data_IF_851630853078
#
_entry.id   IF_851630853078
#
_cell.length_a   1.000
_cell.length_b   1.000
_cell.length_c   1.000
_cell.angle_alpha   90.00
_cell.angle_beta   90.00
_cell.angle_gamma   90.00
#
_symmetry.space_group_name_H-M   'P 1'
#
loop_
_entity.id
_entity.type
_entity.pdbx_description
1 polymer ?
#
# COMPACT_ATOMS: atom_id res chain seq x y z
N UNK A 1 20.28 -5.26 4.84
CA UNK A 1 19.27 -4.28 4.70
C UNK A 1 18.91 -3.79 6.20
N UNK A 2 19.43 -2.59 6.76
CA UNK A 2 18.45 -2.77 8.38
C UNK A 2 17.17 -2.49 8.23
N UNK A 3 16.64 -3.79 8.63
CA UNK A 3 14.77 -4.18 8.25
C UNK A 3 14.50 -2.82 9.41
N UNK A 4 15.03 -2.34 10.19
CA UNK A 4 14.46 -1.05 11.02
C UNK A 4 14.21 0.35 10.17
N UNK A 5 14.54 0.56 8.96
CA UNK A 5 14.11 1.37 8.02
C UNK A 5 12.61 1.28 7.29
N UNK A 6 12.30 -0.23 6.98
CA UNK A 6 11.71 -0.23 6.12
C UNK A 6 10.16 -0.11 6.35
N UNK A 7 9.48 -0.31 7.99
CA UNK A 7 8.53 0.08 8.16
C UNK A 7 7.97 1.47 8.29
N UNK A 8 8.72 2.09 9.00
CA UNK A 8 8.74 3.98 9.20
C UNK A 8 8.31 4.16 7.44
N UNK A 9 9.62 3.73 6.95
CA UNK A 9 9.38 4.48 4.99
C UNK A 9 8.29 3.81 4.17
N UNK A 10 7.78 2.41 4.25
CA UNK A 10 6.41 2.25 4.19
C UNK A 10 5.24 2.92 4.70
N UNK A 11 4.90 3.25 5.88
CA UNK A 11 4.31 4.15 6.47
C UNK A 11 3.98 5.17 5.84
N UNK A 12 5.06 5.77 5.89
CA UNK A 12 5.36 7.08 5.18
C UNK A 12 5.04 7.37 3.54
N UNK A 13 4.93 6.56 2.59
CA UNK A 13 4.69 6.02 1.41
C UNK A 13 3.44 6.06 1.12
N UNK A 14 2.83 4.93 2.14
CA UNK A 14 1.30 4.86 2.45
C UNK A 14 0.70 6.32 2.56
N UNK A 15 0.89 7.02 3.73
CA UNK A 15 0.06 8.26 3.86
C UNK A 15 0.38 9.20 2.53
N UNK A 16 1.59 9.01 2.40
CA UNK A 16 1.61 10.63 0.85
C UNK A 16 0.66 9.79 0.03
N UNK A 17 1.00 8.66 -0.48
CA UNK A 17 0.08 7.93 -1.51
C UNK A 17 -1.92 7.83 -1.67
N UNK A 18 -1.75 7.57 -0.52
CA UNK A 18 -2.98 7.59 -0.27
C UNK A 18 -3.56 8.98 0.66
N UNK A 19 -2.96 9.96 0.72
CA UNK A 19 -3.30 11.02 1.13
C UNK A 19 -3.77 10.69 2.89
N UNK A 20 -3.52 9.86 3.20
CA UNK A 20 -3.91 9.46 4.57
C UNK A 20 -3.76 10.75 5.65
N UNK A 21 -4.86 10.62 6.64
CA UNK A 21 -4.34 11.90 7.88
C UNK A 21 -3.47 10.62 8.85
N UNK A 22 -2.46 11.74 9.49
CA UNK A 22 -0.87 11.12 10.05
C UNK A 22 -1.31 9.72 11.06
N UNK A 23 -2.47 9.96 11.84
CA UNK A 23 -3.00 8.65 12.58
C UNK A 23 -3.15 7.50 12.24
N UNK A 24 -3.76 7.52 10.38
CA UNK A 24 -4.71 6.61 9.96
C UNK A 24 -4.02 5.15 9.95
N UNK A 25 -2.31 5.26 10.15
CA UNK A 25 -2.05 3.32 10.06
C UNK A 25 -0.88 4.13 11.46
N UNK A 26 -0.44 2.57 12.03
CA UNK A 26 0.12 3.10 13.42
C UNK A 26 1.72 2.78 13.04
N UNK A 27 2.16 3.50 14.03
CA UNK A 27 3.69 3.92 14.08
C UNK A 27 4.38 2.58 14.30
N UNK A 28 4.49 1.35 14.11
CA UNK A 28 4.47 0.33 14.42
C UNK A 28 5.38 -0.90 13.56
N UNK A 29 6.44 -1.35 13.88
CA UNK A 29 7.13 -2.51 13.03
C UNK A 29 6.68 -3.92 12.54
N UNK A 30 5.29 -3.91 12.37
CA UNK A 30 4.66 -4.89 12.47
C UNK A 30 3.64 -4.36 11.32
N UNK A 31 3.76 -5.79 10.02
CA UNK A 31 3.51 -5.29 8.75
C UNK A 31 1.98 -6.30 9.06
N UNK A 32 1.63 -6.82 10.13
CA UNK A 32 0.00 -7.03 9.97
C UNK A 32 -0.91 -6.33 10.91
N UNK A 33 0.02 -6.01 11.59
CA UNK A 33 -1.09 -4.59 12.20
C UNK A 33 -1.08 -3.61 10.74
N UNK A 34 -0.15 -2.43 10.18
CA UNK A 34 0.00 -1.75 9.30
C UNK A 34 -1.32 -2.36 7.80
N UNK A 35 -0.90 -3.36 7.41
CA UNK A 35 -1.96 -4.50 6.50
C UNK A 35 -3.39 -4.06 7.00
N UNK A 36 -3.66 -4.64 8.61
CA UNK A 36 -5.64 -4.29 8.98
C UNK A 36 -5.72 -2.76 9.04
N UNK A 37 -4.65 -1.95 9.40
CA UNK A 37 -5.32 -0.41 9.47
C UNK A 37 -5.49 -0.31 7.96
N UNK A 38 -4.29 -0.53 6.78
CA UNK A 38 -4.79 -0.16 5.46
C UNK A 38 -5.67 -0.74 4.62
N UNK A 39 -6.43 -2.23 5.50
CA UNK A 39 -7.51 -2.81 4.54
C UNK A 39 -8.63 -1.72 5.50
N UNK A 40 -8.51 -1.31 6.32
CA UNK A 40 -9.92 -0.45 6.72
C UNK A 40 -10.18 1.05 5.93
N UNK A 41 -9.21 1.34 5.83
CA UNK A 41 -8.73 2.77 4.50
C UNK A 41 -9.05 2.58 3.51
N UNK A 42 -8.39 1.86 2.58
CA UNK A 42 -8.90 0.92 1.45
C UNK A 42 -10.36 0.98 1.56
N UNK A 43 -10.81 0.51 2.38
CA UNK A 43 -12.32 0.14 2.35
C UNK A 43 -13.18 1.41 2.52
N UNK A 44 -12.85 2.49 3.09
CA UNK A 44 -13.06 3.51 3.60
C UNK A 44 -12.88 4.67 2.02
N UNK A 45 -11.64 4.01 1.70
CA UNK A 45 -11.80 5.14 0.51
C UNK A 45 -12.25 4.86 -1.08
N UNK A 46 -12.77 3.51 -1.13
CA UNK A 46 -13.47 2.80 -1.90
C UNK A 46 -15.24 2.95 -1.87
N UNK A 47 -15.11 3.46 -0.57
CA UNK A 47 -16.83 3.42 -0.57
C UNK A 47 -17.32 4.99 -0.37
N UNK A 48 -16.21 6.12 0.16
CA UNK A 48 -16.31 7.47 0.10
C UNK A 48 -16.11 7.99 -1.27
N UNK A 49 -14.56 7.54 -2.37
CA UNK A 49 -14.23 8.35 -3.05
C UNK A 49 -13.38 7.27 -4.22
N UNK A 50 -13.90 6.43 -4.60
CA UNK A 50 -14.22 5.48 -5.55
C UNK A 50 -12.88 6.12 -6.79
N UNK A 51 -13.05 7.03 -7.26
CA UNK A 51 -11.67 8.05 -8.25
C UNK A 51 -10.75 8.14 -7.36
N UNK A 52 -10.53 8.72 -6.14
CA UNK A 52 -9.22 8.66 -5.96
C UNK A 52 -8.66 7.45 -5.61
N UNK A 53 -9.48 6.68 -5.26
CA UNK A 53 -9.18 5.12 -4.59
C UNK A 53 -8.62 4.76 -6.18
N UNK A 54 -9.01 5.20 -7.33
CA UNK A 54 -8.29 4.22 -8.20
C UNK A 54 -7.23 5.28 -8.97
N UNK A 55 -7.16 6.73 -8.82
CA UNK A 55 -6.10 7.51 -9.09
C UNK A 55 -4.70 7.18 -8.23
N UNK A 56 -5.08 7.15 -7.14
CA UNK A 56 -3.80 6.34 -5.75
C UNK A 56 -3.29 5.21 -6.45
N UNK A 57 -4.23 4.34 -6.95
CA UNK A 57 -3.29 3.00 -7.28
C UNK A 57 -3.06 3.10 -8.87
N UNK A 58 -3.01 4.11 -9.85
CA UNK A 58 -2.12 4.67 -10.91
C UNK A 58 -0.92 5.15 -10.40
N UNK A 59 -1.01 6.10 -9.54
CA UNK A 59 -0.01 6.86 -9.05
C UNK A 59 1.19 5.93 -8.39
N UNK A 60 0.81 5.06 -7.78
CA UNK A 60 1.92 3.80 -7.20
C UNK A 60 2.06 2.72 -8.44
N UNK A 61 2.16 2.67 -9.61
CA UNK A 61 2.45 2.05 -10.65
C UNK A 61 2.00 0.17 -10.02
N UNK A 62 0.53 0.19 -9.36
CA UNK A 62 0.46 -1.00 -9.22
C UNK A 62 -0.06 -2.00 -10.61
N UNK A 63 -0.06 -3.32 -10.64
CA UNK A 63 -0.40 -3.66 -11.93
C UNK A 63 -2.18 -3.59 -12.04
N UNK A 64 -2.59 -2.56 -13.20
CA UNK A 64 -3.63 -2.68 -13.51
C UNK A 64 -5.09 -4.45 -13.54
N UNK A 65 -3.77 -5.14 -14.33
CA UNK A 65 -4.68 -6.42 -14.83
C UNK A 65 -5.12 -6.98 -13.26
N UNK A 66 -3.94 -7.43 -12.60
CA UNK A 66 -4.13 -7.70 -10.85
C UNK A 66 -5.15 -6.97 -10.62
N UNK A 67 -5.64 -5.32 -10.91
CA UNK A 67 -6.34 -5.09 -9.83
C UNK A 67 -7.52 -5.20 -10.70
N UNK A 68 -7.85 -4.98 -11.79
CA UNK A 68 -9.23 -5.61 -12.63
C UNK A 68 -9.52 -6.72 -12.15
N UNK A 69 -8.68 -7.71 -12.10
CA UNK A 69 -9.04 -9.04 -11.55
C UNK A 69 -9.60 -9.63 -10.42
N UNK A 70 -9.02 -8.97 -9.22
CA UNK A 70 -9.65 -8.30 -7.71
C UNK A 70 -10.99 -7.73 -7.79
N UNK A 71 -10.96 -6.54 -8.32
CA UNK A 71 -12.33 -5.76 -8.40
C UNK A 71 -13.12 -6.62 -8.95
N UNK A 72 -13.31 -7.91 -10.19
CA UNK A 72 -14.35 -8.75 -10.54
C UNK A 72 -14.16 -9.89 -9.70
N UNK A 73 -13.53 -10.43 -8.55
CA UNK A 73 -14.08 -11.33 -8.33
C UNK A 73 -14.91 -11.49 -7.20
N UNK A 74 -15.69 -12.99 -6.97
CA UNK A 74 -16.74 -13.66 -6.99
C UNK A 74 -16.96 -12.91 -5.69
N UNK A 75 -16.33 -13.04 -4.55
CA UNK A 75 -16.26 -12.86 -3.56
C UNK A 75 -15.70 -11.56 -3.24
N UNK A 76 -16.59 -10.70 -3.04
CA UNK A 76 -16.86 -8.99 -2.87
C UNK A 76 -16.15 -8.65 -1.66
N UNK A 77 -16.73 -9.58 -0.48
CA UNK A 77 -16.02 -8.92 1.08
C UNK A 77 -14.65 -9.09 0.84
N UNK A 78 -13.59 -10.02 0.60
CA UNK A 78 -12.28 -10.29 -0.03
C UNK A 78 -11.49 -8.40 -0.82
N UNK A 79 -11.82 -8.34 -1.36
CA UNK A 79 -11.51 -7.05 -2.38
C UNK A 79 -11.00 -6.36 -1.43
N UNK A 80 -11.36 -5.48 -0.95
CA UNK A 80 -10.18 -4.21 0.21
C UNK A 80 -9.08 -5.04 0.80
N UNK A 81 -9.34 -6.50 1.17
CA UNK A 81 -7.91 -7.28 1.55
C UNK A 81 -7.07 -7.47 0.65
N UNK A 82 -7.24 -7.97 -0.28
CA UNK A 82 -6.81 -8.25 -1.44
C UNK A 82 -5.80 -6.91 -2.26
N UNK A 83 -6.80 -5.69 -2.51
CA UNK A 83 -5.85 -4.51 -2.72
C UNK A 83 -5.12 -4.03 -1.79
N UNK A 84 -5.68 -4.24 -0.25
CA UNK A 84 -4.07 -3.38 0.61
C UNK A 84 -3.19 -4.36 0.53
N UNK A 85 -2.89 -5.74 0.46
CA UNK A 85 -1.89 -6.67 -0.16
C UNK A 85 -0.78 -6.25 -1.25
N UNK A 86 -1.80 -6.21 -2.67
CA UNK A 86 -1.35 -5.63 -3.55
C UNK A 86 -0.32 -4.22 -3.01
N UNK A 87 -1.03 -3.30 -2.76
CA UNK A 87 -0.64 -2.10 -2.51
C UNK A 87 0.43 -1.92 -1.57
N UNK A 88 0.32 -2.73 -0.33
CA UNK A 88 2.13 -3.48 0.51
C UNK A 88 2.95 -3.97 -0.55
N UNK A 89 2.85 -4.66 -1.27
CA UNK A 89 3.67 -5.71 -1.99
C UNK A 89 4.11 -4.72 -2.89
N UNK A 90 4.04 -3.40 -3.51
CA UNK A 90 4.22 -2.54 -4.44
C UNK A 90 5.03 -1.61 -3.58
N UNK A 91 4.68 -0.86 -2.61
CA UNK A 91 5.35 -0.15 -2.06
C UNK A 91 6.34 -0.92 -1.12
N UNK A 92 6.03 -1.98 -0.67
CA UNK A 92 7.54 -2.77 0.06
C UNK A 92 8.71 -2.88 -1.35
N UNK A 93 8.11 -2.92 -2.47
CA UNK A 93 9.24 -2.91 -3.45
C UNK A 93 10.28 -1.65 -3.51
N UNK A 94 9.10 -0.34 -3.77
CA UNK A 94 9.70 0.64 -4.05
C UNK A 94 10.53 0.92 -2.83
N UNK A 95 10.09 0.61 -1.63
CA UNK A 95 11.11 1.15 -0.56
C UNK A 95 12.42 0.40 -0.56
N UNK A 96 12.15 -0.78 -0.89
CA UNK A 96 13.55 -2.15 -1.20
C UNK A 96 14.46 -1.47 -2.16
N UNK A 97 13.99 -0.68 -3.21
CA UNK A 97 14.80 0.09 -4.64
C UNK A 97 15.11 1.15 -4.09
N UNK A 98 14.42 2.10 -3.24
CA UNK A 98 15.30 3.00 -3.07
C UNK A 98 16.32 2.84 -1.67
N UNK A 99 16.22 2.19 -1.04
CA UNK A 99 17.34 1.32 0.04
C UNK A 99 18.62 1.37 -0.84
N UNK A 100 18.29 0.46 -1.62
CA UNK A 100 18.99 -0.77 -2.30
C UNK A 100 20.26 0.60 -3.17
N UNK A 101 19.33 1.27 -4.06
CA UNK A 101 19.75 2.51 -4.59
C UNK A 101 20.75 3.49 -3.38
N UNK A 102 20.43 4.32 -2.28
CA UNK A 102 21.15 4.74 -1.48
C UNK A 102 22.64 3.99 -1.13
N UNK A 103 22.42 2.70 -0.58
CA UNK A 103 23.21 1.63 -0.31
C UNK A 103 24.35 1.50 -1.52
N UNK A 104 24.21 1.84 -3.01
CA UNK A 104 24.79 1.71 -3.83
C UNK A 104 24.82 0.49 -4.46
N UNK A 105 23.92 -0.65 -4.29
CA UNK A 105 23.78 -1.91 -4.55
C UNK A 105 22.69 -1.83 -5.72
N UNK A 106 22.38 -0.82 -6.48
CA UNK A 106 21.68 -1.02 -7.35
C UNK A 106 22.84 -1.12 -8.38
N UNK A 107 22.83 -2.18 -8.96
CA UNK A 107 24.11 -2.92 -10.39
C UNK A 107 23.05 -2.63 -11.36
#
# INVERSE_FOLDING_TARGET
>A
MKEEEIYPSLIEKLHKDFSLEKESLPAVDNLDLIRNHLIVKVKELMSRDYDRFLNSMYRIDVNEKKVREILHCKDRTTIPEKLADLIIERQLMRVKTQILYKEGKLK
#
